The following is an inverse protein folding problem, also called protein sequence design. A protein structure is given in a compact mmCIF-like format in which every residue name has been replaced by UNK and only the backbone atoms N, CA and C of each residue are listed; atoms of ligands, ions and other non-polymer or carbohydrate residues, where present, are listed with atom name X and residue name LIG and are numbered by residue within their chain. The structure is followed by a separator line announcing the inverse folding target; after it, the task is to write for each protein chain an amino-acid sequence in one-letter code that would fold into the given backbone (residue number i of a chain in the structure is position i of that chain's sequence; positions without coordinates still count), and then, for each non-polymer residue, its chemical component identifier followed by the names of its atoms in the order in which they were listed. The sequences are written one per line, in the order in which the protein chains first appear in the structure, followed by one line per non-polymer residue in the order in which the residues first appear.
data_IF_078745460858
#
_entry.id   IF_078745460858
#
_cell.length_a   1.000
_cell.length_b   1.000
_cell.length_c   1.000
_cell.angle_alpha   90.00
_cell.angle_beta   90.00
_cell.angle_gamma   90.00
#
_symmetry.space_group_name_H-M   'P 1'
#
loop_
_entity.id
_entity.type
_entity.pdbx_description
1 polymer ?
#
# COMPACT_ATOMS: atom_id res chain seq x y z
N UNK A 1 -60.04 36.86 -43.04
CA UNK A 1 -59.15 36.92 -42.11
C UNK A 1 -58.79 36.03 -41.18
N UNK A 2 -57.32 35.33 -40.70
CA UNK A 2 -56.98 34.79 -40.04
C UNK A 2 -55.94 33.83 -40.07
N UNK A 3 -54.80 34.48 -40.13
CA UNK A 3 -54.06 33.53 -40.21
C UNK A 3 -53.23 32.97 -38.97
N UNK A 4 -52.68 31.50 -38.53
CA UNK A 4 -52.08 30.34 -37.79
C UNK A 4 -50.89 30.16 -38.08
N UNK A 5 -50.13 30.98 -37.51
CA UNK A 5 -48.74 30.80 -37.13
C UNK A 5 -48.32 29.79 -36.88
N UNK A 6 -47.14 29.02 -37.36
CA UNK A 6 -46.38 27.67 -37.37
C UNK A 6 -45.14 28.43 -36.60
N UNK A 7 -45.44 27.65 -34.82
CA UNK A 7 -44.17 27.98 -33.98
C UNK A 7 -43.14 26.96 -34.26
N UNK A 8 -41.96 27.24 -34.64
CA UNK A 8 -40.95 26.53 -35.35
C UNK A 8 -40.25 26.06 -33.65
N UNK A 9 -40.55 25.17 -32.92
CA UNK A 9 -39.60 24.92 -31.94
C UNK A 9 -37.99 24.68 -32.19
N UNK A 10 -37.24 24.98 -31.97
CA UNK A 10 -35.26 25.10 -31.84
C UNK A 10 -35.07 24.27 -30.56
N UNK A 11 -35.08 23.14 -31.18
CA UNK A 11 -34.12 22.42 -29.92
C UNK A 11 -32.75 22.53 -29.57
N UNK A 12 -32.34 23.06 -29.31
CA UNK A 12 -30.88 23.37 -29.16
C UNK A 12 -30.51 22.62 -28.07
N UNK A 13 -29.61 21.96 -28.46
CA UNK A 13 -28.56 20.45 -28.48
C UNK A 13 -27.62 20.62 -27.10
N UNK A 14 -27.54 21.14 -26.05
CA UNK A 14 -26.18 21.53 -25.34
C UNK A 14 -25.48 20.01 -24.94
N UNK A 15 -24.31 20.06 -25.67
CA UNK A 15 -22.88 19.24 -25.45
C UNK A 15 -22.96 19.77 -24.42
N UNK A 16 -22.64 19.01 -22.79
CA UNK A 16 -21.62 19.59 -21.99
C UNK A 16 -20.37 18.96 -22.27
N UNK A 17 -19.55 19.53 -22.73
CA UNK A 17 -17.68 18.99 -22.65
C UNK A 17 -17.18 18.94 -21.16
N UNK A 18 -17.18 17.92 -20.78
CA UNK A 18 -16.80 17.52 -19.36
C UNK A 18 -14.89 17.73 -19.63
N UNK A 19 -14.14 18.85 -19.52
CA UNK A 19 -12.82 19.15 -19.54
C UNK A 19 -12.57 18.89 -18.03
N UNK A 20 -11.82 17.57 -17.93
CA UNK A 20 -11.43 17.26 -16.47
C UNK A 20 -9.78 17.67 -16.82
N UNK A 21 -9.96 18.83 -16.06
CA UNK A 21 -8.68 19.38 -15.38
C UNK A 21 -7.81 18.41 -14.46
N UNK A 22 -7.16 17.88 -14.80
CA UNK A 22 -6.39 16.40 -13.68
C UNK A 22 -5.23 18.15 -13.61
N UNK A 23 -4.87 18.06 -11.87
CA UNK A 23 -4.24 19.40 -11.58
C UNK A 23 -2.96 18.48 -11.29
N UNK A 24 -1.79 17.96 -12.05
CA UNK A 24 -0.41 17.88 -12.10
C UNK A 24 0.06 18.30 -10.76
N UNK A 25 0.58 17.67 -9.58
CA UNK A 25 1.03 18.59 -8.33
C UNK A 25 2.84 18.16 -8.81
N UNK A 26 3.19 19.22 -9.27
CA UNK A 26 4.72 19.16 -9.58
C UNK A 26 5.41 19.73 -8.55
N UNK A 27 6.16 18.66 -7.51
CA UNK A 27 6.88 18.92 -6.41
C UNK A 27 8.38 19.80 -7.26
N UNK A 28 8.78 20.94 -6.59
CA UNK A 28 9.94 21.55 -7.33
C UNK A 28 10.99 20.48 -6.55
N UNK A 29 12.30 20.78 -6.95
CA UNK A 29 13.13 19.84 -6.80
C UNK A 29 13.69 21.00 -5.35
N UNK A 30 13.87 20.51 -3.99
CA UNK A 30 14.85 20.83 -3.32
C UNK A 30 15.99 21.22 -3.71
N UNK A 31 16.82 22.67 -3.65
CA UNK A 31 18.10 23.13 -3.47
C UNK A 31 19.12 22.30 -3.01
N UNK A 32 20.08 21.77 -3.46
CA UNK A 32 21.29 21.39 -3.41
C UNK A 32 22.38 21.96 -2.11
N UNK A 33 23.06 21.29 -1.54
CA UNK A 33 23.74 21.81 -0.67
C UNK A 33 25.64 20.82 -1.24
N UNK A 34 26.25 21.29 -1.26
CA UNK A 34 27.87 21.12 -2.05
C UNK A 34 28.17 19.82 -1.28
N UNK A 35 29.03 19.20 -2.53
CA UNK A 35 29.93 18.37 -1.86
C UNK A 35 31.13 18.23 -1.71
N UNK A 36 31.85 17.53 -0.64
CA UNK A 36 31.88 16.22 -0.65
C UNK A 36 33.26 15.76 0.82
N UNK A 37 32.42 14.62 0.77
CA UNK A 37 33.29 13.64 1.56
C UNK A 37 32.68 12.18 1.28
N UNK A 38 33.81 10.99 1.50
CA UNK A 38 33.54 9.58 0.76
C UNK A 38 33.37 8.73 2.24
N UNK A 39 32.51 7.96 2.14
CA UNK A 39 32.43 6.43 2.05
C UNK A 39 31.31 5.51 2.01
N UNK A 40 30.95 5.08 0.40
CA UNK A 40 29.82 3.93 0.28
C UNK A 40 30.10 3.19 0.77
N UNK A 41 29.10 2.65 1.61
CA UNK A 41 28.59 0.74 1.73
C UNK A 41 27.82 1.04 0.71
N UNK A 42 28.63 -0.30 -0.34
CA UNK A 42 27.82 -1.08 -1.07
C UNK A 42 26.48 -1.89 -0.76
N UNK A 43 25.84 -1.85 -1.97
CA UNK A 43 24.76 -3.14 -2.14
C UNK A 43 23.73 -3.85 -0.87
N UNK A 44 22.57 -3.42 -0.97
CA UNK A 44 22.09 -4.66 -0.27
C UNK A 44 20.71 -4.78 -1.46
N UNK A 45 20.63 -5.02 -2.51
CA UNK A 45 19.72 -5.57 -2.90
C UNK A 45 18.60 -6.84 -1.95
N UNK A 46 17.83 -6.55 -1.58
CA UNK A 46 17.23 -7.72 -0.51
C UNK A 46 15.86 -7.55 -0.86
N UNK A 47 15.93 -8.56 -1.96
CA UNK A 47 13.89 -9.49 -1.28
C UNK A 47 13.35 -8.31 0.14
N UNK A 48 12.50 -8.19 -0.01
CA UNK A 48 11.24 -7.83 0.79
C UNK A 48 11.70 -8.77 1.91
N UNK A 49 12.21 -8.00 2.93
CA UNK A 49 12.85 -8.34 4.36
C UNK A 49 11.63 -7.81 4.84
N UNK A 50 10.60 -8.91 5.27
CA UNK A 50 9.89 -8.67 6.24
C UNK A 50 10.15 -8.51 7.67
N UNK A 51 10.14 -7.24 8.12
CA UNK A 51 10.23 -6.88 9.48
C UNK A 51 10.09 -8.32 10.91
N UNK A 52 11.28 -8.35 11.20
CA UNK A 52 11.13 -9.36 12.53
C UNK A 52 10.26 -8.80 13.72
N UNK A 53 9.30 -9.86 14.15
CA UNK A 53 8.91 -9.60 15.64
C UNK A 53 10.47 -9.15 16.78
N UNK A 54 10.22 -8.32 17.68
CA UNK A 54 10.61 -7.93 18.64
C UNK A 54 10.19 -7.39 19.97
N UNK A 55 10.83 -7.71 20.86
CA UNK A 55 10.50 -7.56 22.51
C UNK A 55 11.03 -5.96 22.94
N UNK A 56 10.75 -5.60 23.49
CA UNK A 56 11.32 -4.41 24.49
C UNK A 56 10.33 -4.90 26.08
N UNK A 57 10.63 -4.99 26.97
CA UNK A 57 10.90 -4.56 28.57
C UNK A 57 9.92 -5.85 28.41
N UNK A 58 9.64 -6.94 27.66
CA UNK A 58 9.20 -8.53 28.23
C UNK A 58 7.98 -8.54 27.00
N UNK A 59 7.25 -7.34 26.62
CA UNK A 59 6.22 -7.00 25.36
C UNK A 59 6.73 -7.13 23.81
N UNK A 60 5.76 -8.19 23.39
CA UNK A 60 6.58 -8.30 21.79
C UNK A 60 5.46 -7.30 20.93
N UNK A 61 5.73 -6.85 20.08
CA UNK A 61 5.42 -6.18 18.92
C UNK A 61 5.47 -6.91 17.55
N UNK A 62 4.49 -6.66 16.43
CA UNK A 62 5.04 -7.65 15.57
C UNK A 62 4.09 -6.46 14.60
N UNK A 63 5.97 -6.32 13.75
CA UNK A 63 5.32 -5.49 12.13
C UNK A 63 4.19 -5.86 11.90
N UNK A 64 3.54 -4.97 10.80
CA UNK A 64 2.43 -5.35 10.13
C UNK A 64 2.80 -5.87 8.54
N UNK A 65 2.08 -6.38 7.97
CA UNK A 65 2.39 -7.04 6.77
C UNK A 65 2.16 -6.00 5.43
N UNK A 66 0.81 -5.49 5.77
CA UNK A 66 0.15 -4.35 4.93
C UNK A 66 0.36 -2.91 5.60
N UNK A 67 0.15 -1.83 4.93
CA UNK A 67 -0.28 -0.33 5.50
C UNK A 67 -1.33 -0.06 4.57
N UNK A 68 -2.66 -1.10 3.99
CA UNK A 68 -3.38 -0.49 3.11
C UNK A 68 -4.66 0.20 4.72
N UNK A 69 -4.85 0.76 4.23
CA UNK A 69 -6.11 1.58 4.98
C UNK A 69 -5.74 1.81 6.21
N UNK A 70 -4.23 1.66 6.94
CA UNK A 70 -3.95 1.93 8.08
C UNK A 70 -4.40 3.12 8.34
N UNK A 71 -5.03 3.83 9.60
CA UNK A 71 -5.29 4.74 10.43
C UNK A 71 -4.92 4.71 11.62
N UNK A 72 -4.90 5.42 12.19
CA UNK A 72 -4.83 5.13 13.98
C UNK A 72 -4.51 6.99 14.63
N UNK A 73 -5.35 6.90 15.62
CA UNK A 73 -5.33 8.16 16.44
C UNK A 73 -4.82 8.11 17.92
N UNK A 74 -4.27 8.78 18.13
CA UNK A 74 -3.07 8.85 19.68
C UNK A 74 -2.41 9.77 20.25
N UNK A 75 -1.51 10.24 21.19
CA UNK A 75 -0.71 10.89 21.32
C UNK A 75 0.76 10.47 20.97
N UNK A 76 0.68 11.75 20.00
CA UNK A 76 2.50 12.58 19.57
C UNK A 76 3.21 12.56 20.34
N UNK A 77 4.46 12.62 20.24
CA UNK A 77 5.68 13.67 20.65
C UNK A 77 7.06 13.93 20.25
N UNK A 78 8.18 14.19 20.66
CA UNK A 78 9.06 14.20 19.23
C UNK A 78 10.51 13.71 20.40
N UNK A 79 11.56 13.24 19.62
CA UNK A 79 12.70 13.06 20.41
C UNK A 79 13.51 14.58 20.48
N UNK A 80 14.21 14.38 21.54
CA UNK A 80 15.10 15.68 22.50
C UNK A 80 16.18 15.37 21.65
N UNK A 81 16.75 16.71 21.82
CA UNK A 81 18.46 17.12 21.26
C UNK A 81 19.62 15.40 21.21
N UNK A 82 19.06 15.15 22.41
CA UNK A 82 20.74 14.16 22.75
C UNK A 82 20.21 12.69 22.00
N UNK A 83 19.46 12.23 20.89
CA UNK A 83 19.23 11.44 20.35
C UNK A 83 20.06 12.22 19.00
N UNK A 84 20.38 12.97 18.42
CA UNK A 84 20.73 13.28 17.42
C UNK A 84 22.33 12.26 16.60
N UNK A 85 22.85 11.82 15.83
CA UNK A 85 23.32 10.87 15.18
C UNK A 85 23.84 9.71 15.99
N UNK A 86 22.45 9.26 16.96
CA UNK A 86 22.65 7.83 17.34
C UNK A 86 22.12 6.72 16.27
N UNK A 87 22.54 5.10 16.41
CA UNK A 87 21.19 4.59 15.63
C UNK A 87 19.97 4.35 16.13
N UNK A 88 19.36 4.94 14.89
CA UNK A 88 17.54 3.80 14.77
C UNK A 88 17.60 2.63 14.93
N UNK A 89 15.98 2.31 14.88
CA UNK A 89 15.81 0.19 14.79
C UNK A 89 16.12 0.25 13.60
N UNK A 90 15.86 1.20 12.57
CA UNK A 90 16.26 0.78 11.19
C UNK A 90 17.63 0.65 10.69
N UNK A 91 18.58 0.98 11.28
CA UNK A 91 19.81 0.97 11.36
C UNK A 91 20.36 2.05 10.97
N UNK A 92 19.96 3.47 10.60
CA UNK A 92 20.32 5.23 10.08
C UNK A 92 20.27 5.72 11.15
N UNK A 93 21.30 6.34 10.93
CA UNK A 93 21.49 7.57 11.81
C UNK A 93 20.62 8.18 12.14
N UNK A 94 19.87 9.03 13.23
CA UNK A 94 18.84 9.61 13.43
C UNK A 94 19.34 10.77 13.48
N UNK A 95 18.87 11.65 11.78
CA UNK A 95 18.82 13.19 12.02
C UNK A 95 17.70 13.50 12.54
N UNK A 96 17.62 14.86 13.20
CA UNK A 96 16.97 15.28 13.90
C UNK A 96 16.12 16.86 13.06
N UNK A 97 16.55 16.72 11.76
CA UNK A 97 16.89 17.89 10.46
C UNK A 97 15.84 17.12 10.11
N UNK A 98 15.74 15.35 9.90
CA UNK A 98 14.89 15.03 8.85
C UNK A 98 13.69 14.87 9.17
N UNK A 99 12.51 14.36 8.06
CA UNK A 99 11.17 14.53 8.05
C UNK A 99 11.14 12.91 8.37
N UNK A 100 11.41 12.35 9.80
CA UNK A 100 11.58 10.86 10.16
C UNK A 100 10.83 10.61 11.18
N UNK A 101 10.28 9.39 11.97
CA UNK A 101 9.47 9.37 13.12
C UNK A 101 9.44 7.82 13.58
N UNK A 102 9.05 7.65 14.93
CA UNK A 102 9.22 6.04 15.27
C UNK A 102 7.90 5.93 15.57
N UNK A 103 7.62 4.40 15.37
CA UNK A 103 5.97 3.69 15.21
C UNK A 103 6.38 2.33 15.51
N UNK A 104 5.50 1.66 16.34
CA UNK A 104 6.01 0.75 16.70
C UNK A 104 5.99 -0.81 15.85
N UNK A 105 4.66 -0.28 14.88
CA UNK A 105 4.12 -1.45 14.27
C UNK A 105 4.33 -1.99 12.93
N UNK A 106 4.71 -0.21 12.33
CA UNK A 106 4.42 0.45 10.70
C UNK A 106 5.92 -0.16 10.21
N UNK A 107 5.92 -0.75 9.36
CA UNK A 107 7.09 -1.45 8.18
C UNK A 107 7.88 0.27 8.68
N UNK A 108 9.70 0.49 8.53
CA UNK A 108 10.34 1.25 8.19
C UNK A 108 10.14 1.05 6.55
N UNK A 109 10.66 2.40 6.47
CA UNK A 109 9.96 3.32 5.17
C UNK A 109 8.90 3.52 4.63
N UNK A 110 7.47 3.53 5.63
CA UNK A 110 6.29 3.44 5.64
C UNK A 110 6.18 4.85 5.48
N UNK A 111 5.67 5.73 4.41
CA UNK A 111 5.21 7.16 4.43
C UNK A 111 3.92 7.57 5.26
N UNK A 112 3.53 8.38 5.88
CA UNK A 112 2.88 8.47 6.71
C UNK A 112 2.26 10.18 6.83
N UNK A 113 0.76 10.51 6.58
CA UNK A 113 0.20 11.88 6.56
C UNK A 113 0.13 11.66 8.61
N UNK A 114 0.28 12.96 8.82
CA UNK A 114 0.43 13.12 10.17
C UNK A 114 -0.30 14.52 10.73
N UNK A 115 -1.72 15.13 10.92
CA UNK A 115 -2.30 15.65 11.05
C UNK A 115 -2.40 16.12 12.54
N UNK A 116 -2.22 17.50 13.14
CA UNK A 116 -2.92 18.06 14.05
C UNK A 116 -4.37 18.43 14.00
N UNK A 117 -5.37 17.75 14.69
CA UNK A 117 -6.53 18.72 14.24
C UNK A 117 -6.93 19.71 15.15
N UNK A 118 -5.94 20.27 16.29
CA UNK A 118 -6.18 21.24 16.75
C UNK A 118 -5.57 22.68 16.11
N UNK A 119 -4.46 22.29 15.38
CA UNK A 119 -4.42 23.48 14.69
C UNK A 119 -4.54 23.24 12.99
N UNK A 120 -4.87 22.39 12.75
CA UNK A 120 -5.44 21.55 11.43
C UNK A 120 -3.76 21.52 10.19
N UNK A 121 -2.69 21.83 10.68
CA UNK A 121 -1.42 21.44 10.69
C UNK A 121 -1.54 19.57 9.97
N UNK A 122 -0.68 19.75 9.29
CA UNK A 122 -0.30 18.57 8.41
C UNK A 122 0.95 18.20 7.93
N UNK A 123 1.93 16.98 7.98
CA UNK A 123 2.93 16.86 7.97
C UNK A 123 3.24 15.22 7.13
N UNK A 124 4.10 15.23 6.28
CA UNK A 124 4.40 13.84 5.81
C UNK A 124 6.10 13.24 6.58
N UNK A 125 6.01 12.14 6.94
CA UNK A 125 7.32 11.49 7.33
C UNK A 125 7.29 10.09 7.30
N UNK A 126 8.08 9.85 7.21
CA UNK A 126 9.41 8.30 7.05
C UNK A 126 9.24 7.70 8.54
N UNK A 127 8.73 6.48 8.29
CA UNK A 127 9.14 5.82 9.65
C UNK A 127 10.44 5.23 9.67
N UNK A 128 11.21 5.63 10.29
CA UNK A 128 12.79 5.14 10.29
C UNK A 128 13.13 4.28 11.74
N UNK A 129 12.44 4.48 12.91
CA UNK A 129 12.46 4.12 14.19
C UNK A 129 11.57 3.36 14.94
N UNK A 130 11.37 2.73 15.81
CA UNK A 130 10.80 1.97 16.64
C UNK A 130 10.29 2.39 18.15
N UNK A 131 9.08 2.53 18.48
CA UNK A 131 8.55 3.20 19.66
C UNK A 131 7.54 3.73 19.37
N UNK A 132 7.29 5.47 19.85
CA UNK A 132 6.97 4.75 21.24
C UNK A 132 7.26 3.71 22.51
N UNK A 133 7.36 3.46 23.45
CA UNK A 133 7.23 2.67 24.56
C UNK A 133 6.67 2.77 25.52
N UNK A 134 6.79 4.46 25.70
CA UNK A 134 5.58 5.00 26.80
C UNK A 134 4.11 4.67 25.85
N UNK A 135 3.59 4.55 27.29
CA UNK A 135 2.13 4.23 27.75
C UNK A 135 1.09 5.64 26.37
N UNK A 136 0.29 5.19 26.19
CA UNK A 136 -0.53 6.31 25.79
C UNK A 136 0.16 6.96 24.27
N UNK A 137 1.07 6.91 23.74
CA UNK A 137 1.81 7.46 22.76
C UNK A 137 1.73 7.00 21.38
N UNK A 138 1.74 7.04 20.22
CA UNK A 138 1.58 6.54 18.99
C UNK A 138 3.10 6.58 17.95
N UNK A 139 3.09 7.75 18.05
CA UNK A 139 4.12 8.72 17.77
C UNK A 139 5.75 9.12 17.88
N UNK A 140 6.23 9.05 18.15
CA UNK A 140 7.63 9.97 17.73
C UNK A 140 8.40 10.77 16.99
N UNK A 141 8.05 12.13 16.87
CA UNK A 141 8.69 12.71 15.79
C UNK A 141 10.05 13.00 15.62
N UNK A 142 10.84 13.63 14.74
CA UNK A 142 11.64 14.20 14.96
C UNK A 142 11.74 15.71 15.05
N UNK A 143 12.76 16.33 15.21
CA UNK A 143 12.69 17.97 15.72
C UNK A 143 11.90 18.45 15.02
N UNK A 144 11.93 18.48 13.25
CA UNK A 144 12.15 19.62 11.79
C UNK A 144 10.28 19.35 11.85
N UNK A 145 9.89 17.69 12.30
CA UNK A 145 8.59 17.24 11.74
C UNK A 145 7.77 17.84 13.13
N UNK A 146 8.53 17.67 14.63
CA UNK A 146 7.82 18.11 15.27
C UNK A 146 7.08 19.98 14.75
N UNK A 147 8.40 20.49 15.01
CA UNK A 147 8.23 22.02 14.80
C UNK A 147 7.21 22.48 14.00
N UNK A 148 7.29 21.93 12.56
CA UNK A 148 6.28 21.84 11.19
C UNK A 148 4.69 21.65 11.48
N UNK A 149 4.69 20.59 12.89
CA UNK A 149 3.42 20.12 13.23
C UNK A 149 3.04 20.94 14.22
N UNK A 150 3.81 21.66 14.92
CA UNK A 150 3.32 22.92 15.71
C UNK A 150 3.71 22.04 17.40
N UNK A 151 4.58 21.27 17.68
CA UNK A 151 4.77 20.11 18.63
C UNK A 151 5.57 20.38 20.18
N UNK A 152 6.72 21.69 19.02
CA UNK A 152 7.43 22.03 20.42
C UNK A 152 7.02 22.53 21.44
N UNK A 153 5.93 23.98 21.72
CA UNK A 153 6.14 24.68 22.54
C UNK A 153 5.11 23.51 23.89
N UNK A 154 4.03 22.76 23.34
CA UNK A 154 3.39 21.87 24.34
C UNK A 154 3.91 20.69 24.26
N UNK A 155 5.21 20.03 23.63
CA UNK A 155 5.97 19.09 23.51
C UNK A 155 4.84 17.47 23.22
N UNK A 156 3.30 17.74 23.45
CA UNK A 156 2.92 16.67 23.20
C UNK A 156 1.00 17.07 22.21
N UNK A 157 0.85 16.00 21.36
CA UNK A 157 -0.43 16.43 20.73
C UNK A 157 -1.21 15.32 20.36
N UNK A 158 -2.21 15.49 20.20
CA UNK A 158 -3.32 14.46 20.05
C UNK A 158 -3.26 14.63 18.35
N UNK A 159 -2.98 12.90 17.58
CA UNK A 159 -3.02 13.42 15.38
C UNK A 159 -3.79 12.67 15.56
N UNK A 160 -4.01 12.24 14.20
CA UNK A 160 -4.13 11.82 13.10
C UNK A 160 -3.51 11.20 12.29
N UNK A 161 -3.05 9.84 12.19
CA UNK A 161 -2.04 9.12 11.45
C UNK A 161 -3.09 8.10 10.21
N UNK A 162 -2.36 8.52 9.21
CA UNK A 162 -2.14 7.56 7.48
C UNK A 162 -1.31 7.01 6.88
N UNK A 163 -1.33 6.05 6.86
CA UNK A 163 -0.27 5.50 6.10
C UNK A 163 -0.48 5.56 5.00
N UNK A 164 0.57 6.17 4.04
CA UNK A 164 0.33 6.23 2.49
C UNK A 164 0.74 4.87 1.72
N UNK A 165 2.10 4.68 2.07
CA UNK A 165 2.78 3.40 1.29
C UNK A 165 4.01 3.34 1.84
N UNK A 166 4.90 2.62 1.27
CA UNK A 166 6.18 2.07 1.64
C UNK A 166 7.31 2.57 0.70
N UNK A 167 8.12 3.73 0.69
CA UNK A 167 9.10 4.45 0.20
C UNK A 167 10.27 3.60 -0.63
N UNK A 168 9.89 2.99 -1.51
CA UNK A 168 11.01 1.92 -2.08
C UNK A 168 11.94 2.57 -3.45
N UNK A 169 13.39 2.57 -3.04
CA UNK A 169 14.69 3.08 -4.34
C UNK A 169 14.80 1.91 -4.86
N UNK A 170 14.16 1.93 -6.44
CA UNK A 170 14.49 1.28 -7.55
C UNK A 170 15.55 2.41 -8.49
N UNK A 171 16.52 1.19 -9.22
CA UNK A 171 17.23 1.78 -10.06
C UNK A 171 16.41 1.28 -11.23
N UNK A 172 16.26 2.68 -11.80
CA UNK A 172 15.59 2.65 -13.40
C UNK A 172 16.18 4.14 -14.13
N UNK A 173 16.65 2.93 -15.75
CA UNK A 173 17.66 3.84 -16.30
C UNK A 173 19.03 4.15 -16.10
N UNK A 174 19.70 3.99 -15.07
CA UNK A 174 20.92 3.70 -14.22
C UNK A 174 20.64 5.17 -13.12
N UNK A 175 19.16 5.90 -13.03
CA UNK A 175 19.04 6.69 -11.86
C UNK A 175 18.26 5.95 -11.06
N UNK A 176 17.98 6.13 -9.38
CA UNK A 176 17.69 5.74 -8.05
C UNK A 176 16.52 6.57 -8.22
N UNK A 177 15.64 6.17 -8.30
CA UNK A 177 13.89 6.72 -8.17
C UNK A 177 13.36 6.47 -7.03
N UNK A 178 12.92 7.12 -5.81
CA UNK A 178 11.93 6.61 -5.15
C UNK A 178 10.57 6.32 -5.18
N UNK A 179 9.83 5.46 -5.23
CA UNK A 179 8.94 5.44 -5.44
C UNK A 179 7.46 5.32 -4.50
N UNK A 180 6.70 5.65 -4.05
CA UNK A 180 5.36 5.33 -2.87
C UNK A 180 4.77 3.91 -3.20
N UNK A 181 5.21 2.98 -2.75
CA UNK A 181 4.73 1.32 -3.76
C UNK A 181 3.08 1.25 -1.90
N UNK A 182 1.91 0.81 -2.35
CA UNK A 182 1.35 0.27 -1.27
C UNK A 182 1.79 -1.34 -0.90
N UNK A 183 2.24 -1.79 0.26
CA UNK A 183 2.75 -3.17 0.28
C UNK A 183 0.48 -3.61 0.48
N UNK A 184 0.23 -4.26 -0.68
CA UNK A 184 -0.61 -5.44 -0.71
C UNK A 184 -0.56 -6.62 0.62
N UNK A 185 -1.84 -6.60 0.81
CA UNK A 185 -1.87 -7.49 1.74
C UNK A 185 -1.99 -8.69 1.07
N UNK A 186 -0.34 -9.43 1.14
CA UNK A 186 -0.32 -11.25 0.70
C UNK A 186 -1.17 -11.90 1.60
N UNK A 187 -2.02 -11.74 2.25
CA UNK A 187 -3.02 -12.74 3.05
C UNK A 187 -4.55 -12.43 2.62
N UNK A 188 -4.81 -11.04 1.93
CA UNK A 188 -5.99 -10.59 1.51
C UNK A 188 -6.09 -10.27 0.18
N UNK A 189 -6.53 -10.09 -0.32
CA UNK A 189 -7.60 -9.75 -1.73
C UNK A 189 -8.01 -10.88 -2.53
N UNK A 190 -8.01 -10.83 -4.32
CA UNK A 190 -9.28 -11.43 -4.54
C UNK A 190 -8.48 -12.90 -4.56
N UNK A 191 -8.59 -13.89 -3.99
CA UNK A 191 -7.91 -15.01 -4.85
C UNK A 191 -9.13 -16.12 -5.41
N UNK A 192 -8.57 -16.55 -6.19
CA UNK A 192 -9.34 -17.63 -7.27
C UNK A 192 -8.52 -19.29 -7.06
N UNK A 193 -9.34 -20.49 -6.90
CA UNK A 193 -8.03 -21.32 -7.10
C UNK A 193 -8.78 -22.37 -8.71
N UNK A 194 -7.01 -22.20 -9.79
CA UNK A 194 -7.10 -22.46 -10.73
C UNK A 194 -7.14 -24.17 -10.98
N UNK A 195 -8.21 -24.72 -11.83
CA UNK A 195 -8.17 -26.35 -11.45
C UNK A 195 -7.96 -26.82 -12.95
N UNK A 196 -7.96 -26.05 -14.52
CA UNK A 196 -7.30 -26.66 -15.24
C UNK A 196 -6.95 -25.12 -16.72
N UNK A 197 -6.34 -25.37 -17.28
CA UNK A 197 -6.29 -24.33 -18.52
C UNK A 197 -6.21 -25.38 -19.78
N UNK A 198 -7.22 -24.71 -20.82
CA UNK A 198 -7.88 -25.42 -22.20
C UNK A 198 -7.56 -24.76 -23.25
N UNK A 199 -6.73 -25.42 -24.47
CA UNK A 199 -6.76 -24.77 -25.36
C UNK A 199 -8.62 -24.57 -26.61
N UNK A 200 -9.69 -25.91 -25.74
CA UNK A 200 -10.45 -25.94 -26.35
C UNK A 200 -11.45 -25.47 -25.13
N UNK A 201 -12.37 -24.81 -25.74
CA UNK A 201 -13.71 -23.89 -25.29
C UNK A 201 -14.48 -25.39 -24.35
N UNK A 202 -15.00 -26.42 -25.38
CA UNK A 202 -15.54 -27.12 -24.88
C UNK A 202 -14.91 -27.68 -23.75
N UNK A 203 -14.04 -28.51 -23.64
CA UNK A 203 -13.28 -28.90 -22.71
C UNK A 203 -13.29 -28.36 -21.49
N UNK A 204 -12.76 -27.15 -21.45
CA UNK A 204 -12.95 -26.22 -20.42
C UNK A 204 -14.58 -26.12 -19.89
N UNK A 205 -15.94 -26.09 -20.76
CA UNK A 205 -16.93 -25.97 -20.20
C UNK A 205 -17.82 -27.37 -19.77
N UNK A 206 -17.29 -28.76 -20.68
CA UNK A 206 -17.51 -29.90 -19.98
C UNK A 206 -16.89 -29.64 -18.39
N UNK A 207 -15.80 -29.61 -17.88
CA UNK A 207 -15.12 -29.50 -16.59
C UNK A 207 -15.64 -28.47 -15.68
N UNK A 208 -15.88 -27.35 -16.27
CA UNK A 208 -17.02 -26.31 -15.61
C UNK A 208 -18.53 -26.98 -14.82
N UNK A 209 -19.31 -27.80 -15.88
CA UNK A 209 -20.39 -28.19 -15.77
C UNK A 209 -20.27 -29.64 -14.40
N UNK A 210 -18.91 -30.19 -15.10
CA UNK A 210 -18.91 -31.01 -13.82
C UNK A 210 -18.56 -30.82 -12.46
N UNK A 211 -18.00 -29.55 -12.03
CA UNK A 211 -17.49 -28.70 -11.34
C UNK A 211 -18.78 -28.14 -10.46
N UNK A 212 -19.65 -27.94 -11.21
CA UNK A 212 -20.57 -26.92 -10.36
C UNK A 212 -21.53 -27.89 -10.35
N UNK A 213 -21.49 -29.22 -9.84
CA UNK A 213 -21.93 -29.98 -9.17
C UNK A 213 -22.11 -29.95 -7.55
N UNK A 214 -20.88 -29.53 -7.44
CA UNK A 214 -19.81 -29.46 -5.79
C UNK A 214 -19.83 -28.25 -5.73
N UNK A 215 -19.53 -27.47 -6.93
CA UNK A 215 -19.06 -26.04 -5.95
C UNK A 215 -19.99 -25.03 -6.63
N UNK A 216 -20.59 -24.01 -6.10
CA UNK A 216 -21.39 -23.31 -6.39
C UNK A 216 -21.19 -22.07 -7.48
N UNK A 217 -19.41 -21.57 -7.25
CA UNK A 217 -19.20 -20.51 -8.31
C UNK A 217 -17.89 -21.28 -9.04
N UNK A 218 -18.34 -21.48 -10.56
CA UNK A 218 -17.08 -21.75 -11.15
C UNK A 218 -17.11 -20.89 -12.38
N UNK A 219 -15.68 -20.67 -12.69
CA UNK A 219 -15.75 -19.69 -13.80
C UNK A 219 -14.90 -20.05 -14.24
N UNK A 220 -15.40 -19.31 -16.01
CA UNK A 220 -14.09 -19.52 -17.06
C UNK A 220 -13.93 -17.95 -17.47
N UNK A 221 -12.37 -17.93 -17.65
CA UNK A 221 -11.85 -16.43 -18.47
C UNK A 221 -11.16 -16.83 -19.50
N UNK A 222 -10.75 -16.19 -20.21
CA UNK A 222 -9.71 -16.26 -21.50
C UNK A 222 -8.86 -16.18 -21.37
N UNK A 223 -7.56 -16.63 -21.62
CA UNK A 223 -6.40 -15.91 -21.54
C UNK A 223 -5.51 -15.84 -22.54
N UNK A 224 -5.03 -14.86 -23.26
CA UNK A 224 -4.16 -15.26 -24.91
C UNK A 224 -2.46 -15.10 -24.06
N UNK A 225 -1.95 -16.38 -24.47
CA UNK A 225 -0.32 -16.59 -24.50
C UNK A 225 -0.09 -16.53 -25.34
N UNK A 226 1.17 -16.05 -25.71
CA UNK A 226 2.32 -16.46 -26.76
C UNK A 226 1.49 -16.78 -28.14
N UNK A 227 0.49 -15.88 -28.22
CA UNK A 227 -0.44 -16.00 -29.68
C UNK A 227 -1.56 -17.25 -29.44
N UNK A 228 -1.49 -17.26 -28.45
CA UNK A 228 -2.65 -18.63 -28.21
C UNK A 228 -3.32 -18.51 -27.05
N UNK A 229 -5.12 -18.88 -27.39
CA UNK A 229 -5.59 -18.63 -26.85
C UNK A 229 -6.01 -19.77 -25.74
N UNK A 230 -5.77 -19.36 -24.21
CA UNK A 230 -6.39 -20.46 -23.09
C UNK A 230 -7.85 -20.09 -22.47
N UNK A 231 -8.39 -21.26 -22.13
CA UNK A 231 -9.75 -21.05 -21.29
C UNK A 231 -9.09 -21.55 -19.79
N UNK A 232 -9.51 -20.82 -18.55
CA UNK A 232 -8.91 -21.12 -17.00
C UNK A 232 -10.05 -21.40 -16.60
N UNK A 233 -10.41 -22.59 -16.06
CA UNK A 233 -10.97 -22.95 -14.92
C UNK A 233 -10.70 -22.60 -14.27
N UNK A 234 -11.94 -21.86 -13.01
CA UNK A 234 -11.53 -21.46 -11.64
C UNK A 234 -12.42 -21.77 -10.93
N UNK A 235 -12.41 -21.43 -9.55
CA UNK A 235 -13.37 -22.05 -8.56
C UNK A 235 -13.11 -21.04 -7.58
N UNK A 236 -14.25 -20.61 -7.25
CA UNK A 236 -14.29 -19.15 -5.67
C UNK A 236 -13.10 -18.08 -5.97
N UNK A 237 -14.32 -16.72 -5.04
CA UNK A 237 -13.42 -15.60 -4.48
C UNK A 237 -13.08 -15.68 -3.73
N UNK A 238 -12.09 -15.95 -3.09
CA UNK A 238 -11.65 -15.76 -1.93
C UNK A 238 -11.01 -14.83 -1.74
N UNK A 239 -11.62 -13.84 0.21
CA UNK A 239 -10.49 -12.72 0.26
C UNK A 239 -9.53 -12.40 0.68
N UNK A 240 -8.96 -14.50 1.68
CA UNK A 240 -7.99 -15.20 2.27
C UNK A 240 -7.43 -15.48 1.52
N UNK A 241 -6.33 -15.81 1.81
CA UNK A 241 -5.03 -16.51 1.00
C UNK A 241 -5.18 -17.90 1.53
N UNK A 242 -5.61 -17.86 2.86
CA UNK A 242 -5.91 -19.28 3.67
C UNK A 242 -6.84 -19.89 3.44
N UNK A 243 -8.17 -19.09 3.31
CA UNK A 243 -9.10 -19.64 2.50
C UNK A 243 -9.43 -20.31 1.00
N UNK A 244 -8.23 -19.96 0.01
CA UNK A 244 -7.98 -20.21 -1.36
C UNK A 244 -6.69 -21.44 -0.82
N UNK A 245 -6.32 -21.52 0.22
CA UNK A 245 -5.14 -22.64 0.59
C UNK A 245 -5.69 -23.98 0.81
N UNK A 246 -7.19 -24.05 1.71
CA UNK A 246 -7.83 -25.02 2.22
C UNK A 246 -8.97 -24.92 1.33
N UNK A 247 -9.15 -24.89 0.33
CA UNK A 247 -9.86 -25.24 -0.92
C UNK A 247 -8.98 -25.74 -2.01
N UNK A 248 -7.64 -25.10 -2.43
CA UNK A 248 -6.97 -25.99 -3.21
C UNK A 248 -6.37 -27.87 -2.04
N UNK A 249 -6.13 -27.65 -1.06
CA UNK A 249 -6.10 -29.09 -0.36
C UNK A 249 -7.63 -29.74 -0.85
N UNK A 250 -8.59 -29.13 -0.74
CA UNK A 250 -9.69 -29.64 -0.78
C UNK A 250 -9.67 -30.36 -2.19
N UNK A 251 -9.28 -29.77 -3.21
CA UNK A 251 -10.12 -30.13 -4.60
C UNK A 251 -8.66 -31.33 -4.72
N UNK A 252 -7.12 -30.74 -4.19
CA UNK A 252 -6.13 -32.10 -4.31
C UNK A 252 -6.84 -33.22 -4.08
N UNK A 253 -7.41 -33.23 -2.85
CA UNK A 253 -7.95 -34.60 -2.18
C UNK A 253 -9.21 -35.38 -2.61
N UNK A 254 -9.83 -34.34 -4.08
CA UNK A 254 -10.38 -34.74 -4.46
C UNK A 254 -10.22 -35.23 -6.07
N UNK A 255 -9.57 -35.16 -6.53
CA UNK A 255 -9.07 -35.56 -7.63
C UNK A 255 -8.38 -34.92 -8.55
N UNK A 256 -8.01 -33.32 -8.18
CA UNK A 256 -7.71 -32.44 -8.92
C UNK A 256 -5.92 -31.86 -8.42
N UNK A 257 -5.41 -32.97 -8.40
CA UNK A 257 -3.93 -32.71 -7.81
C UNK A 257 -3.19 -31.64 -8.47
N UNK A 258 -3.35 -30.92 -9.91
CA UNK A 258 -3.24 -29.43 -10.14
C UNK A 258 -3.80 -28.42 -9.76
N UNK A 259 -4.47 -28.41 -8.62
CA UNK A 259 -5.47 -27.40 -8.19
C UNK A 259 -3.99 -26.58 -7.84
N UNK A 260 -4.42 -24.80 -7.89
CA UNK A 260 -3.43 -23.60 -8.41
C UNK A 260 -4.35 -22.47 -7.76
N UNK A 261 -3.36 -22.23 -6.49
CA UNK A 261 -3.88 -20.91 -6.10
C UNK A 261 -3.78 -19.53 -6.89
N UNK A 262 -4.58 -18.72 -7.14
CA UNK A 262 -4.28 -17.38 -8.28
C UNK A 262 -4.31 -16.07 -7.61
N UNK A 263 -3.77 -15.45 -7.65
CA UNK A 263 -4.28 -13.94 -7.04
C UNK A 263 -4.30 -13.24 -8.25
N UNK A 264 -5.91 -12.06 -8.21
CA UNK A 264 -6.49 -11.60 -9.23
C UNK A 264 -6.23 -10.33 -9.32
#
# INVERSE_FOLDING_TARGET
MNHRLIFLSFFSCFIFAITGCYKTIIIPPASSPPRAAKKTPSVASKTERKEKPYAVDGKWYFPIDSVVEFKEKGICSWYGPDFHGKQTSSGESYDMFAFTAAHRILPFNTQVRVKNPANNKEILVRINDRGPFIKDRILDLSYTAAKELGLIGPGTALIELEALGILEDKEENGRRVTRLIQRIDYQRGDFSVQIGAFKDLQNALNLKERLQKDYPVVEISEINRSGETFFRVRLAHCTQLQEALRLQRQLESNGFPQALVVAD
#
